data_IF_060535230850
#
_entry.id   IF_060535230850
#
_cell.length_a   1.000
_cell.length_b   1.000
_cell.length_c   1.000
_cell.angle_alpha   90.00
_cell.angle_beta   90.00
_cell.angle_gamma   90.00
#
_symmetry.space_group_name_H-M   'P 1'
#
loop_
_entity.id
_entity.type
_entity.pdbx_description
1 polymer ?
#
# COMPACT_ATOMS: atom_id res chain seq x y z
N UNK A 1 4.07 6.44 10.34
CA UNK A 1 5.05 7.48 11.24
C UNK A 1 4.80 8.14 11.83
N UNK A 2 5.39 8.83 13.51
CA UNK A 2 5.07 10.31 13.84
C UNK A 2 5.21 11.08 13.75
N UNK A 3 4.59 12.52 13.57
CA UNK A 3 5.68 13.95 13.49
C UNK A 3 6.80 13.94 13.89
N UNK A 4 6.81 13.07 15.45
CA UNK A 4 8.22 13.35 16.16
C UNK A 4 9.34 12.58 15.69
N UNK A 5 9.07 11.46 14.51
CA UNK A 5 10.21 10.63 14.10
C UNK A 5 10.40 11.27 12.86
N UNK A 6 9.29 11.71 12.40
CA UNK A 6 10.05 12.83 10.72
C UNK A 6 10.77 13.97 11.47
N UNK A 7 10.59 14.68 12.55
CA UNK A 7 11.21 15.81 13.40
C UNK A 7 12.93 15.32 13.44
N UNK A 8 12.78 14.17 14.16
CA UNK A 8 14.34 13.76 14.34
C UNK A 8 14.93 13.48 13.06
N UNK A 9 14.53 12.92 12.30
CA UNK A 9 15.03 12.51 10.69
C UNK A 9 15.33 13.99 9.98
N UNK A 10 14.70 15.13 10.10
CA UNK A 10 14.79 16.58 9.68
C UNK A 10 16.09 16.76 10.63
N UNK A 11 16.42 16.80 11.79
CA UNK A 11 17.23 17.50 11.97
C UNK A 11 18.36 16.72 11.80
N UNK A 12 18.76 15.25 11.60
CA UNK A 12 19.79 14.57 11.21
C UNK A 12 19.50 15.14 9.24
N UNK A 13 18.86 15.60 8.57
CA UNK A 13 18.54 15.87 7.41
C UNK A 13 19.92 16.78 7.35
N UNK A 14 19.15 17.80 8.18
CA UNK A 14 19.85 19.20 8.02
C UNK A 14 21.33 18.92 8.66
N UNK A 15 22.09 18.23 9.35
CA UNK A 15 23.46 17.91 9.77
C UNK A 15 23.76 17.55 8.88
N UNK A 16 23.66 16.40 7.79
CA UNK A 16 24.19 16.57 6.61
C UNK A 16 23.94 17.36 5.22
N UNK A 17 22.78 18.05 5.13
CA UNK A 17 23.13 19.09 4.34
C UNK A 17 22.08 18.10 2.93
N UNK A 18 21.20 17.62 3.47
CA UNK A 18 20.25 16.60 2.65
C UNK A 18 19.17 16.98 2.96
N UNK A 19 18.32 17.39 1.76
CA UNK A 19 16.93 17.52 2.03
C UNK A 19 16.02 16.56 2.09
N UNK A 20 15.17 16.73 2.99
CA UNK A 20 13.18 15.54 3.48
C UNK A 20 12.37 15.85 2.64
N UNK A 21 12.28 14.33 1.78
CA UNK A 21 10.95 14.41 0.69
C UNK A 21 10.18 13.60 1.88
N UNK A 22 8.85 14.13 2.05
CA UNK A 22 7.80 13.52 2.39
C UNK A 22 7.37 12.50 0.94
N UNK A 23 6.65 11.34 1.35
CA UNK A 23 5.72 11.11 0.47
C UNK A 23 3.92 11.07 1.23
N UNK A 24 3.39 11.91 1.15
CA UNK A 24 2.33 12.29 1.63
C UNK A 24 1.06 11.37 0.98
N UNK A 25 1.20 10.45 0.32
CA UNK A 25 0.10 9.83 -0.41
C UNK A 25 -0.69 9.32 0.71
N UNK A 26 -0.41 8.76 1.84
CA UNK A 26 -1.10 8.39 2.62
C UNK A 26 -1.21 8.92 4.47
N UNK A 27 -1.14 10.51 4.09
CA UNK A 27 -0.85 11.06 5.10
C UNK A 27 -1.92 11.20 5.98
N UNK A 28 -3.27 11.15 5.74
CA UNK A 28 -4.56 11.28 6.55
C UNK A 28 -4.75 9.82 7.31
N UNK A 29 -4.69 8.61 6.84
CA UNK A 29 -4.71 7.28 7.48
C UNK A 29 -3.71 7.72 8.25
N UNK A 30 -2.51 7.81 7.63
CA UNK A 30 -0.97 7.94 9.25
C UNK A 30 -1.63 8.71 10.24
N UNK A 31 -2.40 9.74 10.11
CA UNK A 31 -2.36 10.39 11.16
C UNK A 31 -3.24 9.98 11.97
N UNK A 32 -4.17 9.34 11.41
CA UNK A 32 -5.59 8.72 12.22
C UNK A 32 -4.49 7.51 13.17
N UNK A 33 -3.59 7.18 12.22
CA UNK A 33 -3.00 5.48 13.21
C UNK A 33 -2.14 6.65 14.68
N UNK A 34 -1.50 7.70 14.15
CA UNK A 34 -0.78 8.01 14.95
C UNK A 34 -1.73 8.90 16.36
N UNK A 35 -3.02 9.56 16.26
CA UNK A 35 -3.73 9.59 16.92
C UNK A 35 -4.17 8.77 17.61
N UNK A 36 -4.68 7.21 16.95
CA UNK A 36 -4.76 6.15 17.97
C UNK A 36 -3.73 5.58 18.96
N UNK A 37 -2.72 5.72 18.54
CA UNK A 37 -1.46 5.03 19.09
C UNK A 37 -0.69 5.82 19.92
N UNK A 38 -0.86 6.90 19.95
CA UNK A 38 0.16 7.88 20.33
C UNK A 38 -0.74 9.03 21.37
N UNK A 39 -0.22 8.79 22.74
CA UNK A 39 -1.28 9.80 23.43
C UNK A 39 -1.14 11.07 23.05
N UNK A 40 0.28 11.51 23.37
CA UNK A 40 0.55 12.99 23.08
C UNK A 40 -0.69 13.84 21.49
N UNK A 41 -1.03 12.71 20.86
CA UNK A 41 -1.71 13.53 19.77
C UNK A 41 -3.50 12.78 19.88
N UNK A 42 -3.64 12.30 20.66
CA UNK A 42 -4.84 11.71 21.38
C UNK A 42 -6.21 12.67 21.24
N UNK A 43 -5.84 14.07 21.73
CA UNK A 43 -6.62 14.90 21.42
C UNK A 43 -6.65 16.10 20.25
N UNK A 44 -5.55 16.21 19.32
CA UNK A 44 -5.29 16.55 18.10
C UNK A 44 -5.93 16.52 17.43
N UNK A 45 -6.89 17.38 16.37
CA UNK A 45 -7.05 17.17 14.96
C UNK A 45 -6.49 16.05 13.90
N UNK A 46 -6.72 15.84 12.65
CA UNK A 46 -6.12 14.96 11.77
C UNK A 46 -5.39 16.32 10.74
N UNK A 47 -5.96 17.34 11.05
CA UNK A 47 -5.47 18.79 10.13
C UNK A 47 -4.27 18.91 10.80
N UNK A 48 -4.16 18.80 12.66
CA UNK A 48 -3.13 19.49 13.04
C UNK A 48 -2.21 18.53 13.21
N UNK A 49 -2.48 16.98 13.42
CA UNK A 49 -1.50 16.00 12.97
C UNK A 49 -0.56 16.27 11.51
N UNK A 50 -1.17 16.09 10.95
CA UNK A 50 -0.92 16.47 9.00
C UNK A 50 0.15 17.74 9.07
N UNK A 51 -0.76 18.88 9.23
CA UNK A 51 0.31 20.05 9.43
C UNK A 51 1.63 20.31 10.31
N UNK A 52 1.55 19.36 11.12
CA UNK A 52 2.86 19.20 12.34
C UNK A 52 3.40 18.06 11.20
N UNK A 53 3.54 17.01 11.00
CA UNK A 53 3.93 15.93 10.09
C UNK A 53 4.77 16.71 8.95
N UNK A 54 3.99 16.96 7.92
CA UNK A 54 4.33 18.04 6.52
C UNK A 54 5.41 19.21 6.91
N UNK A 55 4.84 19.98 8.09
CA UNK A 55 5.85 21.21 8.45
C UNK A 55 7.22 20.85 8.38
N UNK A 56 7.88 19.66 8.76
CA UNK A 56 9.20 18.83 8.65
C UNK A 56 10.12 18.69 7.24
N UNK A 57 8.98 18.76 6.09
CA UNK A 57 9.59 18.60 5.06
C UNK A 57 9.85 19.19 3.74
N UNK A 58 10.90 19.59 3.28
CA UNK A 58 11.41 20.38 2.24
C UNK A 58 10.38 20.32 0.87
N UNK A 59 10.23 18.94 0.98
CA UNK A 59 9.34 18.62 -0.66
C UNK A 59 8.54 17.79 0.14
N UNK A 60 7.27 17.63 -0.80
CA UNK A 60 5.77 16.97 -0.11
C UNK A 60 6.11 16.34 -1.71
N UNK A 61 5.62 14.80 -1.56
CA UNK A 61 4.90 14.59 -2.85
C UNK A 61 3.64 13.41 -2.60
N UNK A 62 2.64 13.60 -3.38
CA UNK A 62 1.38 13.34 -3.13
C UNK A 62 0.51 13.13 -4.12
N UNK A 63 0.26 11.90 -4.26
CA UNK A 63 -0.41 10.75 -5.57
C UNK A 63 -1.99 10.90 -4.72
N UNK A 64 -3.02 11.47 -5.47
CA UNK A 64 -4.32 11.92 -5.41
C UNK A 64 -4.69 10.50 -5.41
N UNK A 65 -4.05 9.16 -5.87
CA UNK A 65 -4.83 7.58 -6.29
C UNK A 65 -5.14 7.04 -4.68
N UNK A 66 -4.86 8.06 -3.59
CA UNK A 66 -4.68 7.25 -2.29
C UNK A 66 -5.94 8.36 -1.44
N UNK A 67 -5.55 9.03 -0.34
CA UNK A 67 -6.05 10.12 0.48
C UNK A 67 -6.62 11.50 -0.30
N UNK A 68 -5.82 11.40 -1.84
CA UNK A 68 -6.67 12.44 -2.37
C UNK A 68 -8.01 11.76 -3.27
N UNK A 69 -8.75 10.47 -2.78
CA UNK A 69 -9.60 9.72 -3.18
C UNK A 69 -9.84 9.90 -4.68
N UNK A 70 -9.51 10.13 -5.30
CA UNK A 70 -9.29 10.19 -7.06
C UNK A 70 -8.26 8.86 -7.61
N UNK A 71 -8.58 8.86 -9.12
CA UNK A 71 -7.95 7.25 -9.52
C UNK A 71 -6.92 8.05 -10.28
N UNK A 72 -7.17 9.13 -10.29
CA UNK A 72 -5.72 9.74 -11.36
C UNK A 72 -4.96 11.13 -10.53
N UNK A 73 -3.99 11.43 -10.90
CA UNK A 73 -3.44 12.38 -10.78
C UNK A 73 -2.17 12.63 -9.20
N UNK A 74 -2.12 14.05 -8.91
CA UNK A 74 -1.47 14.00 -7.93
C UNK A 74 -0.28 15.59 -7.70
N UNK A 75 0.59 15.86 -6.93
CA UNK A 75 1.20 17.31 -6.82
C UNK A 75 2.50 17.18 -6.38
N UNK A 76 3.47 18.00 -6.54
CA UNK A 76 4.51 18.14 -5.57
C UNK A 76 4.49 19.63 -4.79
N UNK A 77 4.46 19.53 -3.47
CA UNK A 77 4.80 20.97 -3.15
C UNK A 77 6.15 21.07 -2.51
N UNK A 78 6.68 22.06 -2.47
CA UNK A 78 7.42 23.01 -1.57
C UNK A 78 7.72 24.91 -1.62
N UNK A 79 8.52 24.84 -0.90
CA UNK A 79 8.71 25.79 -0.40
C UNK A 79 9.58 26.81 -1.45
N UNK A 80 10.77 26.09 -2.13
CA UNK A 80 11.58 26.67 -2.76
C UNK A 80 11.74 26.78 -4.19
N UNK A 81 11.83 28.07 -4.34
CA UNK A 81 11.21 29.07 -6.10
C UNK A 81 12.06 28.77 -6.75
N UNK A 82 13.52 28.22 -6.97
CA UNK A 82 14.24 27.86 -7.74
C UNK A 82 13.94 26.52 -8.21
N UNK A 83 13.91 25.44 -7.67
CA UNK A 83 13.40 24.34 -7.49
C UNK A 83 12.23 23.88 -7.87
N UNK A 84 10.77 24.57 -7.44
CA UNK A 84 9.92 24.88 -8.16
C UNK A 84 9.99 24.66 -9.80
N UNK A 85 10.83 26.29 -10.16
CA UNK A 85 10.74 26.42 -11.62
C UNK A 85 11.25 24.86 -12.15
N UNK A 86 12.38 24.58 -11.64
CA UNK A 86 12.89 23.42 -12.49
C UNK A 86 11.94 22.63 -12.45
N UNK A 87 10.78 21.45 -11.72
CA UNK A 87 10.04 20.83 -11.41
C UNK A 87 9.10 21.40 -12.39
N UNK A 88 9.11 22.32 -13.00
CA UNK A 88 7.74 22.66 -14.24
C UNK A 88 8.40 22.62 -15.25
N UNK A 89 9.83 22.54 -15.67
CA UNK A 89 10.27 22.08 -16.53
C UNK A 89 9.63 21.13 -16.83
N UNK A 90 10.45 19.62 -16.00
CA UNK A 90 10.01 18.66 -16.44
C UNK A 90 8.45 17.85 -16.54
N UNK A 91 7.46 18.51 -15.42
CA UNK A 91 6.35 19.01 -15.62
C UNK A 91 5.59 18.80 -17.25
N UNK A 92 6.34 19.93 -17.36
CA UNK A 92 5.63 20.04 -18.72
C UNK A 92 6.81 19.19 -20.17
N UNK A 93 7.51 18.47 -19.84
CA UNK A 93 7.98 17.26 -20.60
C UNK A 93 7.55 16.10 -20.14
N UNK A 94 6.93 15.80 -19.43
CA UNK A 94 6.60 14.63 -18.63
C UNK A 94 4.53 14.31 -18.86
N UNK A 95 4.36 15.21 -18.03
CA UNK A 95 2.84 15.65 -18.01
C UNK A 95 1.69 16.14 -18.64
N UNK A 96 1.93 17.71 -17.78
CA UNK A 96 1.70 18.48 -19.15
C UNK A 96 1.49 19.78 -18.60
N UNK A 97 0.95 21.31 -19.11
CA UNK A 97 1.33 22.58 -18.57
C UNK A 97 1.18 22.47 -16.97
N UNK A 98 1.94 23.23 -16.54
CA UNK A 98 2.05 24.25 -15.21
C UNK A 98 0.43 24.68 -14.14
N UNK A 99 -0.51 24.67 -15.35
CA UNK A 99 -1.59 25.43 -14.88
C UNK A 99 -2.86 24.21 -14.81
N UNK A 100 -2.59 23.19 -14.98
CA UNK A 100 -3.27 22.23 -14.88
C UNK A 100 -2.74 20.34 -14.99
N UNK A 101 -1.27 20.50 -14.72
CA UNK A 101 -0.47 19.05 -14.69
C UNK A 101 -1.19 17.75 -15.87
N UNK A 102 -1.44 18.30 -17.30
CA UNK A 102 -1.96 17.56 -17.88
C UNK A 102 -3.39 16.51 -17.44
N UNK A 103 -4.20 17.27 -16.39
CA UNK A 103 -5.24 16.72 -15.51
C UNK A 103 -6.58 17.29 -16.31
N UNK A 104 -7.60 16.53 -16.29
CA UNK A 104 -9.33 17.40 -16.35
C UNK A 104 -9.49 18.25 -15.43
N UNK A 105 -10.11 19.59 -15.59
CA UNK A 105 -10.83 20.66 -14.38
C UNK A 105 -11.67 19.56 -13.32
N UNK A 106 -12.37 18.76 -13.78
CA UNK A 106 -12.93 17.82 -13.13
C UNK A 106 -11.95 17.13 -12.09
N UNK A 107 -10.84 16.23 -12.68
CA UNK A 107 -9.91 15.53 -11.66
C UNK A 107 -9.18 16.32 -10.51
N UNK A 108 -8.90 18.04 -10.59
CA UNK A 108 -8.56 18.82 -10.15
C UNK A 108 -9.33 19.41 -9.02
N UNK A 109 -10.59 19.44 -9.42
CA UNK A 109 -11.71 19.71 -8.53
C UNK A 109 -12.28 18.41 -7.53
N UNK A 110 -11.93 17.31 -7.75
CA UNK A 110 -12.36 15.97 -7.41
C UNK A 110 -10.59 15.69 -6.28
N UNK A 111 -9.28 16.09 -6.21
CA UNK A 111 -8.33 16.06 -5.54
C UNK A 111 -8.61 17.35 -4.51
N UNK A 112 -8.96 18.44 -4.99
CA UNK A 112 -9.45 19.48 -3.61
C UNK A 112 -10.45 19.07 -2.52
N UNK A 113 -11.71 18.34 -3.38
CA UNK A 113 -12.42 17.84 -2.47
C UNK A 113 -12.17 17.13 -1.93
N UNK A 114 -11.69 15.66 -2.29
CA UNK A 114 -10.66 14.33 -1.49
C UNK A 114 -9.80 14.50 -0.65
N UNK A 115 -9.29 15.37 -0.45
CA UNK A 115 -8.71 15.69 0.15
C UNK A 115 -9.26 16.28 1.44
N UNK A 116 -9.91 17.12 1.51
CA UNK A 116 -10.65 17.05 2.46
C UNK A 116 -11.54 16.56 3.04
N UNK A 117 -12.36 15.49 2.52
CA UNK A 117 -12.87 14.50 2.90
C UNK A 117 -12.22 13.37 3.47
N UNK A 118 -10.67 13.35 2.75
CA UNK A 118 -9.84 12.18 3.53
C UNK A 118 -9.78 12.89 4.88
N UNK A 119 -10.17 13.86 5.49
CA UNK A 119 -9.74 14.25 6.74
C UNK A 119 -10.74 14.21 7.94
N UNK A 120 -11.84 13.83 7.26
CA UNK A 120 -12.68 13.21 8.13
C UNK A 120 -12.54 12.07 9.13
N UNK A 121 -12.58 12.43 10.53
CA UNK A 121 -12.72 11.23 11.27
C UNK A 121 -13.48 9.92 10.74
N UNK A 122 -14.73 10.32 11.09
CA UNK A 122 -16.18 8.51 11.00
C UNK A 122 -15.32 8.11 9.25
N UNK A 123 -14.57 8.93 8.27
CA UNK A 123 -13.84 8.03 7.02
C UNK A 123 -12.67 7.42 7.52
N UNK A 124 -12.16 7.97 8.08
CA UNK A 124 -10.76 7.15 8.38
C UNK A 124 -11.09 6.51 9.76
N UNK A 125 -11.66 6.01 10.77
CA UNK A 125 -12.57 5.45 11.31
C UNK A 125 -13.01 3.76 10.69
N UNK A 126 -13.90 4.55 9.64
CA UNK A 126 -14.78 3.04 8.65
C UNK A 126 -13.05 2.70 8.54
N UNK A 127 -12.20 3.61 7.44
CA UNK A 127 -11.58 2.90 6.88
C UNK A 127 -10.51 1.67 7.67
N UNK A 128 -9.82 2.66 8.55
CA UNK A 128 -9.00 1.56 9.14
C UNK A 128 -9.80 0.58 9.94
N UNK A 129 -10.92 0.58 10.10
CA UNK A 129 -11.42 -0.51 10.95
C UNK A 129 -11.92 -2.07 9.75
N UNK A 130 -12.12 -1.49 8.49
CA UNK A 130 -11.69 -2.62 7.70
C UNK A 130 -10.79 -3.41 7.41
N UNK A 131 -9.65 -2.74 7.94
CA UNK A 131 -8.03 -3.30 7.46
C UNK A 131 -8.06 -4.65 9.16
N UNK A 132 -8.58 -3.88 10.31
CA UNK A 132 -8.41 -4.39 11.43
C UNK A 132 -9.02 -5.69 11.29
N UNK A 133 -10.64 -5.78 11.05
CA UNK A 133 -11.45 -6.76 10.73
C UNK A 133 -10.85 -7.55 10.17
N UNK A 134 -10.46 -7.25 8.64
CA UNK A 134 -9.55 -8.39 7.73
C UNK A 134 -8.74 -9.22 8.50
N UNK A 135 -7.61 -8.59 9.14
CA UNK A 135 -6.50 -8.80 9.74
C UNK A 135 -6.66 -9.83 10.96
N UNK A 136 -7.73 -9.38 12.03
CA UNK A 136 -8.27 -10.06 12.56
C UNK A 136 -9.41 -11.43 12.51
N UNK A 137 -9.85 -11.41 11.14
CA UNK A 137 -10.10 -12.43 10.40
C UNK A 137 -9.49 -13.67 10.60
N UNK A 138 -8.40 -13.09 9.80
CA UNK A 138 -7.12 -13.72 9.05
C UNK A 138 -6.40 -14.56 9.80
N UNK A 139 -6.42 -13.60 11.33
CA UNK A 139 -5.43 -14.29 12.73
C UNK A 139 -5.98 -15.17 13.41
N UNK A 140 -7.59 -15.29 13.46
CA UNK A 140 -8.42 -15.97 13.68
C UNK A 140 -8.44 -17.49 13.34
N UNK A 141 -8.26 -17.47 12.17
CA UNK A 141 -7.70 -18.43 11.36
C UNK A 141 -6.69 -19.23 11.33
N UNK A 142 -5.72 -18.58 12.14
CA UNK A 142 -4.40 -18.51 12.43
C UNK A 142 -3.38 -18.16 10.87
N UNK A 143 -4.08 -17.65 10.10
CA UNK A 143 -2.97 -16.97 8.70
C UNK A 143 -1.92 -16.32 9.18
N UNK A 144 -0.79 -16.26 9.06
CA UNK A 144 0.37 -15.81 9.38
C UNK A 144 0.20 -14.27 8.79
N UNK A 145 0.02 -13.56 9.57
CA UNK A 145 -0.36 -11.81 8.96
C UNK A 145 0.41 -11.03 9.71
N UNK A 146 1.31 -9.65 8.95
CA UNK A 146 1.72 -8.98 9.45
C UNK A 146 1.14 -7.77 10.41
N UNK A 147 1.94 -7.66 11.62
CA UNK A 147 1.27 -6.80 12.83
C UNK A 147 2.10 -5.57 13.46
N UNK A 148 1.57 -4.63 13.80
CA UNK A 148 0.07 -3.76 13.64
C UNK A 148 -0.47 -3.87 12.55
N UNK A 149 -2.12 -3.56 12.58
CA UNK A 149 -2.46 -3.35 11.43
C UNK A 149 -2.30 -2.46 10.91
N UNK A 150 -2.04 -1.86 9.53
CA UNK A 150 -1.65 -1.23 8.33
C UNK A 150 -3.35 -0.13 8.49
N UNK A 151 -2.99 1.28 7.60
CA UNK A 151 -4.11 1.77 6.62
C UNK A 151 -4.66 1.44 6.14
N UNK A 152 -4.09 0.43 4.76
CA UNK A 152 -4.80 0.24 3.37
C UNK A 152 -4.67 -1.12 3.15
N UNK A 153 -3.94 -2.39 3.68
CA UNK A 153 -3.81 -3.60 3.61
C UNK A 153 -3.46 -4.47 4.64
N UNK A 154 -3.56 -5.94 4.13
CA UNK A 154 -2.96 -7.03 5.49
C UNK A 154 -2.16 -7.60 4.45
N UNK A 155 -0.85 -8.09 5.07
CA UNK A 155 -0.04 -8.50 4.41
C UNK A 155 0.37 -9.92 5.14
N UNK A 156 0.25 -10.87 4.20
CA UNK A 156 0.00 -12.99 4.43
C UNK A 156 1.53 -12.74 4.28
N UNK A 157 2.03 -13.57 5.19
CA UNK A 157 3.58 -14.13 5.40
C UNK A 157 3.22 -15.71 4.45
N UNK A 158 3.10 -15.93 3.61
CA UNK A 158 3.48 -16.94 2.41
C UNK A 158 4.02 -17.65 2.69
N UNK A 159 4.93 -17.49 2.94
CA UNK A 159 6.15 -18.56 3.46
C UNK A 159 6.00 -19.40 4.61
N UNK A 160 5.54 -18.50 5.47
CA UNK A 160 4.58 -19.35 7.08
C UNK A 160 3.93 -20.15 7.01
N UNK A 161 3.09 -19.60 5.75
CA UNK A 161 1.54 -19.96 5.49
C UNK A 161 1.65 -21.69 4.80
N UNK A 162 2.43 -21.45 3.67
CA UNK A 162 2.65 -22.80 2.50
C UNK A 162 3.85 -23.00 2.64
N UNK A 163 4.04 -23.64 4.41
CA UNK A 163 5.67 -24.08 4.53
C UNK A 163 6.49 -25.18 3.42
N UNK A 164 5.35 -25.86 2.98
CA UNK A 164 6.18 -26.59 1.68
C UNK A 164 6.65 -26.15 0.76
N UNK A 165 6.39 -25.21 0.42
CA UNK A 165 6.94 -24.52 -0.81
C UNK A 165 8.54 -24.07 -0.75
N UNK A 166 9.67 -24.42 -1.38
CA UNK A 166 10.85 -23.72 -1.30
C UNK A 166 10.66 -22.02 -1.49
N UNK A 167 11.67 -20.97 -0.90
CA UNK A 167 11.08 -19.84 -1.11
C UNK A 167 12.05 -19.28 -2.42
N UNK A 168 12.47 -20.19 -3.48
CA UNK A 168 12.81 -19.99 -4.85
C UNK A 168 12.11 -20.64 -5.84
N UNK A 169 10.82 -21.25 -5.07
CA UNK A 169 9.58 -21.63 -5.79
C UNK A 169 8.18 -20.78 -5.92
N UNK A 170 8.97 -19.75 -5.11
CA UNK A 170 7.82 -18.57 -5.13
C UNK A 170 6.49 -18.49 -4.11
N UNK A 171 6.77 -19.06 -3.24
CA UNK A 171 5.25 -19.15 -2.21
C UNK A 171 4.68 -17.78 -2.46
N UNK A 172 4.62 -17.05 -2.04
CA UNK A 172 3.88 -15.89 -2.18
C UNK A 172 3.35 -15.76 -3.12
N UNK A 173 3.46 -16.00 -4.69
CA UNK A 173 3.02 -16.10 -5.94
C UNK A 173 1.95 -17.41 -6.28
N UNK A 174 2.33 -18.44 -5.28
CA UNK A 174 1.60 -19.54 -5.63
C UNK A 174 0.48 -19.41 -4.50
N UNK A 175 0.33 -18.79 -3.50
CA UNK A 175 -1.04 -17.82 -2.94
C UNK A 175 -1.36 -17.02 -3.59
N UNK A 176 -1.01 -15.81 -4.39
CA UNK A 176 -1.91 -15.24 -5.00
C UNK A 176 -2.40 -15.99 -6.24
N UNK A 177 -2.24 -17.03 -7.20
CA UNK A 177 -2.66 -17.62 -8.07
C UNK A 177 -3.50 -18.46 -7.47
N UNK A 178 -3.88 -19.39 -5.82
CA UNK A 178 -4.37 -19.46 -5.21
C UNK A 178 -5.84 -19.15 -4.92
N UNK A 179 -5.86 -17.99 -4.48
CA UNK A 179 -6.41 -16.75 -3.84
C UNK A 179 -7.31 -16.51 -5.27
N UNK A 180 -6.64 -16.59 -6.80
CA UNK A 180 -7.61 -16.27 -7.70
C UNK A 180 -8.18 -17.08 -8.06
N UNK A 181 -7.98 -18.27 -8.42
CA UNK A 181 -8.38 -19.70 -8.69
C UNK A 181 -9.56 -19.90 -8.12
N UNK A 182 -9.28 -19.80 -6.53
CA UNK A 182 -10.41 -20.78 -5.27
C UNK A 182 -11.59 -19.26 -5.25
N UNK A 183 -11.38 -18.14 -5.45
CA UNK A 183 -12.16 -16.92 -4.72
C UNK A 183 -11.85 -16.07 -6.00
N UNK A 184 -11.53 -15.74 -6.96
CA UNK A 184 -11.31 -14.82 -8.10
C UNK A 184 -10.84 -13.59 -7.02
N UNK A 185 -9.97 -13.45 -5.70
CA UNK A 185 -9.61 -12.79 -5.57
C UNK A 185 -8.25 -12.05 -5.58
N UNK A 186 -8.20 -10.82 -6.33
CA UNK A 186 -6.60 -10.64 -6.78
C UNK A 186 -6.05 -9.89 -5.98
N UNK A 187 -4.54 -10.59 -5.58
CA UNK A 187 -3.63 -10.02 -4.83
C UNK A 187 -2.39 -9.85 -4.91
N UNK A 188 -1.60 -9.12 -4.49
CA UNK A 188 -0.30 -8.88 -5.26
C UNK A 188 0.99 -9.61 -4.47
N UNK A 189 1.87 -9.95 -4.77
CA UNK A 189 3.17 -10.59 -4.25
C UNK A 189 4.00 -9.59 -3.84
N UNK A 190 4.69 -9.46 -2.77
CA UNK A 190 5.54 -8.50 -2.63
C UNK A 190 6.30 -9.20 -1.48
N UNK A 191 7.54 -9.62 -2.13
CA UNK A 191 8.45 -11.02 -1.59
C UNK A 191 9.44 -11.02 -2.79
N UNK A 192 10.05 -12.39 -3.36
CA UNK A 192 11.28 -12.70 -4.28
C UNK A 192 10.96 -12.56 -5.28
N UNK A 193 9.36 -12.68 -5.78
CA UNK A 193 9.25 -13.03 -6.71
C UNK A 193 9.32 -11.30 -7.50
N UNK A 194 9.18 -10.34 -6.66
CA UNK A 194 8.79 -9.14 -6.83
C UNK A 194 10.36 -8.36 -7.11
N UNK A 195 11.50 -8.62 -5.61
CA UNK A 195 12.23 -8.33 -5.35
C UNK A 195 13.46 -9.38 -4.92
N UNK A 196 15.06 -9.63 -5.81
CA UNK A 196 15.41 -11.24 -5.50
C UNK A 196 16.13 -11.36 -4.47
N UNK A 197 16.27 -10.43 -3.60
CA UNK A 197 16.79 -10.23 -2.27
C UNK A 197 16.36 -10.00 -1.17
N UNK A 198 14.45 -10.18 -1.23
CA UNK A 198 13.45 -10.36 -0.60
C UNK A 198 13.60 -11.14 0.79
N UNK A 199 13.80 -10.57 1.94
CA UNK A 199 13.90 -11.48 3.07
C UNK A 199 12.42 -11.72 3.75
N UNK A 200 11.10 -11.43 3.24
CA UNK A 200 9.99 -11.84 3.55
C UNK A 200 9.28 -12.55 2.18
N UNK A 201 8.52 -13.12 2.37
CA UNK A 201 7.43 -13.50 1.15
C UNK A 201 6.11 -13.11 1.60
N UNK A 202 5.83 -11.58 1.67
CA UNK A 202 4.44 -11.07 1.76
C UNK A 202 3.35 -11.62 0.53
N UNK A 203 2.17 -11.35 0.74
CA UNK A 203 0.82 -11.24 -0.04
C UNK A 203 -0.21 -10.29 0.17
N UNK A 204 0.54 -8.82 -0.09
CA UNK A 204 -0.81 -8.06 -0.23
C UNK A 204 -2.10 -8.07 -0.41
N UNK A 205 -2.63 -7.89 0.56
CA UNK A 205 -4.61 -7.80 0.45
C UNK A 205 -4.54 -6.62 0.49
N UNK A 206 -4.71 -5.40 -0.79
CA UNK A 206 -4.88 -4.22 -0.90
C UNK A 206 -6.61 -4.21 -0.33
N UNK A 207 -7.03 -3.29 0.14
CA UNK A 207 -8.32 -2.79 0.64
C UNK A 207 -8.74 -1.16 -0.25
N UNK A 208 -8.87 -1.08 -1.86
CA UNK A 208 -8.92 0.29 -2.08
C UNK A 208 -10.52 0.75 -1.39
N UNK A 209 -10.42 2.41 -1.07
CA UNK A 209 -11.17 2.96 -0.31
C UNK A 209 -12.73 3.14 -0.94
N UNK A 210 -13.87 3.36 -0.28
CA UNK A 210 -14.81 3.41 -0.53
C UNK A 210 -15.49 2.42 -1.72
N UNK A 211 -14.86 1.17 -1.91
CA UNK A 211 -15.18 0.01 -2.77
C UNK A 211 -16.33 -1.19 -2.05
N UNK A 212 -15.45 -1.73 -1.00
CA UNK A 212 -15.45 -2.97 -0.61
C UNK A 212 -16.64 -2.57 0.83
N UNK A 213 -17.50 -3.52 1.40
CA UNK A 213 -18.04 -3.59 2.19
C UNK A 213 -17.60 -4.58 3.31
N UNK A 214 -18.30 -5.28 4.25
CA UNK A 214 -17.89 -6.14 5.74
C UNK A 214 -18.22 -7.66 4.48
N UNK A 215 -19.54 -7.57 3.98
CA UNK A 215 -19.26 -8.91 3.19
C UNK A 215 -18.52 -9.09 2.27
N UNK A 216 -18.09 -8.13 1.72
CA UNK A 216 -16.77 -8.08 0.01
C UNK A 216 -15.79 -9.04 1.75
N UNK A 217 -15.26 -8.54 2.42
CA UNK A 217 -14.14 -8.99 3.62
C UNK A 217 -14.13 -9.95 4.09
N UNK A 218 -15.43 -10.55 4.68
CA UNK A 218 -15.94 -11.68 5.20
C UNK A 218 -15.83 -13.08 4.16
N UNK A 219 -16.04 -12.64 2.80
CA UNK A 219 -16.12 -13.53 1.98
C UNK A 219 -14.57 -13.84 1.89
N UNK A 220 -13.54 -12.91 1.93
CA UNK A 220 -12.14 -13.33 1.53
C UNK A 220 -11.58 -13.84 2.55
N UNK A 221 -11.93 -13.86 3.95
CA UNK A 221 -11.93 -14.53 5.15
C UNK A 221 -12.31 -15.61 4.70
N UNK A 222 -13.52 -16.66 4.26
CA UNK A 222 -13.65 -17.84 4.23
C UNK A 222 -13.17 -18.58 2.97
N UNK A 223 -12.52 -17.86 1.96
CA UNK A 223 -12.10 -18.34 0.87
C UNK A 223 -10.19 -18.68 1.72
N UNK A 224 -9.70 -17.36 2.34
CA UNK A 224 -8.63 -18.15 3.51
C UNK A 224 -9.14 -19.69 4.47
N UNK A 225 -9.97 -19.28 4.30
CA UNK A 225 -10.03 -20.90 5.21
C UNK A 225 -10.56 -22.12 4.46
N UNK A 226 -10.53 -21.74 3.32
CA UNK A 226 -10.92 -22.57 2.07
C UNK A 226 -9.59 -23.31 1.82
N UNK A 227 -8.78 -22.41 1.26
CA UNK A 227 -7.25 -22.65 1.00
C UNK A 227 -6.54 -23.21 2.05
N UNK A 228 -6.30 -22.82 3.01
CA UNK A 228 -6.26 -24.07 4.43
C UNK A 228 -6.14 -25.17 4.81
N UNK A 229 -7.41 -25.59 4.35
CA UNK A 229 -8.10 -26.77 4.60
C UNK A 229 -7.12 -27.29 2.99
N UNK A 230 -7.24 -27.11 2.28
CA UNK A 230 -6.33 -27.63 0.75
C UNK A 230 -4.94 -27.01 0.67
N UNK A 231 -4.53 -26.31 1.43
CA UNK A 231 -2.92 -25.90 1.32
C UNK A 231 -1.87 -27.08 0.60
N UNK A 232 -2.04 -28.26 1.45
CA UNK A 232 -1.50 -28.97 1.39
C UNK A 232 -0.97 -29.82 -0.37
N UNK A 233 -1.86 -28.81 -1.26
CA UNK A 233 -2.34 -29.39 -2.70
C UNK A 233 -1.70 -28.63 -3.82
N UNK A 234 -1.38 -27.20 -2.94
CA UNK A 234 -0.64 -26.35 -3.58
C UNK A 234 0.73 -26.15 -3.38
N UNK A 235 1.53 -26.30 -4.72
CA UNK A 235 2.91 -26.46 -4.79
C UNK A 235 3.61 -24.75 -5.54
N UNK A 236 4.74 -25.06 -5.27
CA UNK A 236 5.64 -23.97 -6.55
C UNK A 236 5.29 -23.65 -7.75
N UNK A 237 5.86 -22.26 -8.34
CA UNK A 237 5.95 -21.90 -9.31
C UNK A 237 7.07 -21.42 -10.01
N UNK A 238 7.54 -21.57 -11.21
CA UNK A 238 9.15 -21.39 -12.18
C UNK A 238 9.04 -20.41 -12.93
N UNK A 239 9.73 -19.62 -12.87
CA UNK A 239 9.70 -18.42 -14.10
C UNK A 239 10.48 -19.23 -15.43
N UNK A 240 9.58 -19.21 -16.48
CA UNK A 240 9.67 -20.03 -17.92
C UNK A 240 10.80 -18.72 -18.55
N UNK A 241 10.43 -17.32 -18.59
CA UNK A 241 10.38 -16.81 -19.07
C UNK A 241 11.05 -14.69 -17.95
N UNK A 242 11.89 -14.50 -18.30
CA UNK A 242 12.53 -13.37 -17.20
C UNK A 242 12.78 -12.21 -17.97
N UNK A 243 11.62 -11.54 -18.04
CA UNK A 243 12.06 -9.74 -18.53
C UNK A 243 13.51 -9.10 -17.84
N UNK A 244 14.51 -8.46 -18.44
CA UNK A 244 15.08 -7.43 -18.05
C UNK A 244 14.64 -6.46 -16.93
N UNK A 245 14.04 -6.10 -16.54
CA UNK A 245 13.44 -5.40 -15.73
C UNK A 245 11.78 -5.32 -15.82
N UNK A 246 11.44 -5.23 -14.38
CA UNK A 246 10.10 -5.02 -13.56
C UNK A 246 9.39 -7.03 -13.54
N UNK A 247 10.06 -7.91 -13.28
CA UNK A 247 10.36 -9.13 -13.60
C UNK A 247 8.38 -8.98 -13.16
N UNK A 248 7.97 -9.04 -11.87
CA UNK A 248 6.90 -9.19 -11.59
C UNK A 248 5.58 -8.52 -12.34
N UNK A 249 5.64 -7.78 -13.26
CA UNK A 249 4.86 -7.50 -14.14
C UNK A 249 4.64 -8.23 -15.70
N UNK A 250 5.92 -8.51 -16.15
CA UNK A 250 5.72 -9.59 -17.25
C UNK A 250 6.58 -10.35 -17.24
N UNK A 251 6.65 -10.96 -15.95
CA UNK A 251 7.97 -12.65 -16.15
C UNK A 251 6.45 -13.61 -16.53
N UNK A 252 6.89 -14.93 -17.17
CA UNK A 252 5.93 -15.44 -17.81
C UNK A 252 6.36 -17.01 -16.78
N UNK A 253 5.05 -17.48 -16.09
CA UNK A 253 5.47 -18.16 -14.96
C UNK A 253 4.87 -19.96 -15.16
N UNK A 254 5.08 -20.80 -15.04
CA UNK A 254 4.11 -21.91 -14.55
C UNK A 254 4.04 -23.13 -13.57
N UNK A 255 3.13 -23.39 -13.19
CA UNK A 255 3.01 -23.94 -12.33
C UNK A 255 3.85 -24.83 -11.71
N UNK A 256 4.39 -25.51 -11.34
CA UNK A 256 5.14 -26.93 -11.16
C UNK A 256 4.04 -28.15 -10.70
N UNK A 257 3.89 -29.00 -11.46
CA UNK A 257 3.09 -30.20 -11.41
C UNK A 257 1.79 -29.84 -11.42
N UNK A 258 1.77 -28.93 -12.07
CA UNK A 258 0.08 -28.10 -12.71
C UNK A 258 -0.60 -28.13 -11.40
N UNK A 259 -0.37 -27.97 -10.56
CA UNK A 259 -1.09 -28.20 -9.38
C UNK A 259 -2.51 -27.34 -9.21
N UNK A 260 -2.22 -25.96 -9.56
CA UNK A 260 -3.85 -25.54 -10.23
C UNK A 260 -4.90 -26.07 -10.77
N UNK A 261 -4.78 -27.00 -11.20
CA UNK A 261 -6.57 -28.20 -11.98
C UNK A 261 -6.78 -28.71 -10.87
N UNK A 262 -5.78 -29.44 -9.58
CA UNK A 262 -6.28 -29.70 -8.34
C UNK A 262 -7.18 -29.13 -6.90
N UNK A 263 -7.37 -27.99 -7.14
CA UNK A 263 -8.18 -27.38 -6.34
C UNK A 263 -8.94 -26.69 -6.80
#
# INVERSE_FOLDING_TARGET
>A
VSPKNVKETKELCKKYNIKLMIDACRISENSYLVKLRDKDYSNKSIIEIINETLSYGDIITFSAKKDGLNHIGGFIALDNEEMANELKNYLVLFEGFPTYGGLAGRDLEIIAIGILESTDENYLKHRIEQVKFLLEGLDNLNIPVMKPFGGHAVYVEAKKFLENIPENEFPGQSLVIALYIEGGIRAVEVGKFMFKDAKYNFVRLAIPRRVYTKSHLEYVIEIFKEIKKKKHLIKGVRIVKEPKFLRHFTAHIEPIDNWVLEL
#
